data_IF_150089006728
#
_entry.id   IF_150089006728
#
_cell.length_a   1.000
_cell.length_b   1.000
_cell.length_c   1.000
_cell.angle_alpha   90.00
_cell.angle_beta   90.00
_cell.angle_gamma   90.00
#
_symmetry.space_group_name_H-M   'P 1'
#
loop_
_entity.id
_entity.type
_entity.pdbx_description
1 polymer ?
#
# COMPACT_ATOMS: atom_id res chain seq x y z
N UNK A 1 7.28 -21.92 1.54
CA UNK A 1 8.51 -20.71 1.78
C UNK A 1 7.16 -19.43 1.59
N UNK A 2 7.80 -18.77 2.83
CA UNK A 2 6.27 -17.41 2.95
C UNK A 2 6.85 -16.80 1.83
N UNK A 3 5.26 -15.97 1.36
CA UNK A 3 5.54 -14.91 0.44
C UNK A 3 5.55 -13.68 1.38
N UNK A 4 6.59 -12.85 0.72
CA UNK A 4 6.60 -11.59 1.45
C UNK A 4 6.13 -10.32 0.78
N UNK A 5 5.96 -9.75 1.51
CA UNK A 5 4.76 -8.25 0.71
C UNK A 5 5.64 -7.26 0.94
N UNK A 6 5.76 -6.16 -0.04
CA UNK A 6 6.78 -5.02 0.00
C UNK A 6 6.13 -4.46 -0.22
N UNK A 7 6.07 -3.06 -0.04
CA UNK A 7 5.64 -1.55 -0.65
C UNK A 7 6.82 -0.76 -1.02
N UNK A 8 6.76 -0.31 -2.48
CA UNK A 8 7.77 0.22 -2.72
C UNK A 8 7.18 2.01 -3.30
N UNK A 9 7.92 3.07 -2.65
CA UNK A 9 7.65 4.13 -2.91
C UNK A 9 8.74 4.92 -3.84
N UNK A 10 8.47 5.49 -5.05
CA UNK A 10 9.58 6.32 -5.51
C UNK A 10 9.25 7.35 -6.09
N UNK A 11 10.18 8.36 -6.15
CA UNK A 11 9.84 10.11 -6.55
C UNK A 11 10.62 10.43 -7.67
N UNK A 12 9.97 10.45 -8.70
CA UNK A 12 10.67 11.68 -9.80
C UNK A 12 10.71 12.76 -9.78
N UNK A 13 11.56 13.21 -10.48
CA UNK A 13 11.74 15.13 -11.00
C UNK A 13 10.20 15.06 -10.79
N UNK A 14 9.87 16.76 -11.09
CA UNK A 14 8.86 17.14 -11.04
C UNK A 14 8.41 17.36 -12.80
N UNK A 15 9.39 17.74 -13.68
CA UNK A 15 9.49 18.24 -14.85
C UNK A 15 10.10 16.59 -15.75
N UNK A 16 9.55 15.71 -14.81
CA UNK A 16 9.68 14.07 -15.46
C UNK A 16 8.40 13.74 -16.68
N UNK A 17 8.64 13.57 -17.85
CA UNK A 17 7.78 13.34 -18.72
C UNK A 17 7.16 12.08 -18.43
N UNK A 18 5.62 11.59 -18.92
CA UNK A 18 4.98 10.56 -18.64
C UNK A 18 5.75 9.21 -19.01
N UNK A 19 6.30 9.40 -20.56
CA UNK A 19 6.95 8.68 -21.29
C UNK A 19 7.85 7.92 -20.13
N UNK A 20 8.67 8.71 -19.39
CA UNK A 20 9.74 8.22 -18.98
C UNK A 20 9.69 7.55 -17.84
N UNK A 21 8.41 8.34 -17.17
CA UNK A 21 8.35 7.49 -15.93
C UNK A 21 7.64 6.06 -16.30
N UNK A 22 7.20 6.24 -16.99
CA UNK A 22 6.35 4.66 -17.54
C UNK A 22 7.03 3.69 -18.04
N UNK A 23 9.00 4.20 -18.95
CA UNK A 23 9.36 3.13 -18.48
C UNK A 23 10.07 2.71 -17.50
N UNK A 24 10.33 3.44 -16.83
CA UNK A 24 10.84 3.23 -15.69
C UNK A 24 10.05 1.89 -14.51
N UNK A 25 8.67 2.75 -14.43
CA UNK A 25 7.54 1.37 -14.37
C UNK A 25 7.76 0.06 -15.12
N UNK A 26 8.17 0.29 -16.01
CA UNK A 26 7.81 -1.11 -17.36
C UNK A 26 9.54 -1.80 -16.74
N UNK A 27 10.38 -1.56 -16.43
CA UNK A 27 11.82 -1.67 -16.35
C UNK A 27 11.41 -2.43 -14.84
N UNK A 28 11.26 -1.82 -14.05
CA UNK A 28 10.52 -2.31 -12.35
C UNK A 28 9.70 -3.50 -12.70
N UNK A 29 8.64 -3.42 -13.01
CA UNK A 29 7.97 -4.47 -13.26
C UNK A 29 8.35 -5.62 -14.12
N UNK A 30 9.42 -5.59 -15.49
CA UNK A 30 9.74 -6.53 -15.77
C UNK A 30 10.94 -7.37 -14.73
N UNK A 31 11.60 -6.57 -13.88
CA UNK A 31 12.62 -7.23 -13.04
C UNK A 31 12.30 -7.94 -12.01
N UNK A 32 11.17 -7.61 -11.52
CA UNK A 32 9.99 -8.33 -10.60
C UNK A 32 9.98 -9.65 -10.93
N UNK A 33 9.78 -9.93 -12.09
CA UNK A 33 8.54 -10.71 -13.22
C UNK A 33 10.05 -11.39 -12.99
N UNK A 34 11.07 -11.10 -13.62
CA UNK A 34 12.14 -11.78 -13.56
C UNK A 34 12.79 -12.44 -12.90
N UNK A 35 13.20 -11.97 -11.34
CA UNK A 35 13.45 -12.61 -10.32
C UNK A 35 12.16 -13.42 -9.52
N UNK A 36 11.12 -13.21 -10.16
CA UNK A 36 10.36 -14.50 -9.61
C UNK A 36 9.35 -13.86 -8.56
N UNK A 37 9.15 -12.81 -8.64
CA UNK A 37 7.92 -11.42 -7.70
C UNK A 37 7.08 -11.72 -8.74
N UNK A 38 5.86 -10.93 -8.15
CA UNK A 38 4.65 -10.46 -8.88
C UNK A 38 4.35 -8.76 -8.55
N UNK A 39 3.92 -8.15 -9.35
CA UNK A 39 3.28 -6.93 -8.95
C UNK A 39 1.82 -6.67 -8.38
N UNK A 40 1.39 -6.78 -7.70
CA UNK A 40 0.13 -6.78 -7.16
C UNK A 40 -0.91 -5.60 -7.41
N UNK A 41 -0.37 -4.20 -6.99
CA UNK A 41 -0.62 -2.90 -7.50
C UNK A 41 0.14 -2.31 -7.90
N UNK A 42 -0.50 -1.29 -8.55
CA UNK A 42 1.02 0.09 -9.02
C UNK A 42 -0.57 1.19 -9.09
N UNK A 43 0.58 2.34 -8.62
CA UNK A 43 -0.66 3.52 -8.93
C UNK A 43 0.32 4.62 -8.74
N UNK A 44 -0.17 5.37 -9.39
CA UNK A 44 0.30 6.78 -9.85
C UNK A 44 0.00 7.93 -9.28
N UNK A 45 0.52 8.10 -7.89
CA UNK A 45 -0.18 9.29 -6.84
C UNK A 45 0.10 10.74 -7.52
N UNK A 46 0.51 10.78 -8.40
CA UNK A 46 0.85 12.48 -9.02
C UNK A 46 1.43 13.20 -8.83
N UNK A 47 1.83 14.15 -9.18
CA UNK A 47 3.10 16.04 -8.37
C UNK A 47 2.63 16.25 -6.47
N UNK A 48 3.35 15.90 -5.95
CA UNK A 48 3.15 16.29 -4.60
C UNK A 48 4.51 16.89 -3.71
N UNK A 49 3.89 18.21 -3.10
CA UNK A 49 4.97 18.71 -2.67
C UNK A 49 5.57 18.12 -1.19
N UNK A 50 7.47 18.10 -1.49
CA UNK A 50 8.11 17.32 -0.49
C UNK A 50 7.83 17.78 0.62
N UNK A 51 7.96 17.80 1.65
CA UNK A 51 8.24 17.78 2.93
C UNK A 51 9.71 18.51 3.57
N UNK A 52 11.09 18.57 2.28
CA UNK A 52 12.09 18.28 2.40
C UNK A 52 12.47 18.82 1.19
N UNK A 53 13.65 19.28 0.26
CA UNK A 53 14.11 19.60 -0.16
C UNK A 53 15.07 18.31 -1.31
N UNK A 54 14.78 17.52 -2.26
CA UNK A 54 15.47 16.58 -2.67
C UNK A 54 16.05 16.53 -3.43
N UNK A 55 17.55 16.46 -3.57
CA UNK A 55 18.25 16.92 -5.22
C UNK A 55 17.67 18.31 -5.81
N UNK A 56 17.90 19.28 -4.42
CA UNK A 56 17.11 21.02 -4.88
C UNK A 56 15.82 20.74 -5.67
N UNK A 57 15.09 20.12 -5.38
CA UNK A 57 13.12 20.25 -6.15
C UNK A 57 12.34 20.20 -4.43
N UNK A 58 11.55 20.68 -4.94
CA UNK A 58 11.06 21.35 -3.90
C UNK A 58 9.15 19.74 -4.07
N UNK A 59 8.96 19.79 -5.67
CA UNK A 59 7.90 18.85 -5.88
C UNK A 59 8.80 17.29 -6.46
N UNK A 60 7.56 16.74 -6.61
CA UNK A 60 8.36 15.66 -7.11
C UNK A 60 7.24 14.62 -7.31
N UNK A 61 6.95 13.85 -8.84
CA UNK A 61 5.84 12.72 -9.00
C UNK A 61 5.97 11.59 -8.36
N UNK A 62 5.17 10.79 -7.31
CA UNK A 62 5.37 9.81 -6.48
C UNK A 62 4.23 8.68 -7.06
N UNK A 63 5.10 7.62 -7.28
CA UNK A 63 4.67 6.23 -7.64
C UNK A 63 4.88 5.39 -6.48
N UNK A 64 3.40 4.73 -6.34
CA UNK A 64 3.04 2.90 -5.84
C UNK A 64 3.42 2.00 -6.23
N UNK A 65 4.24 1.24 -5.58
CA UNK A 65 4.06 -0.27 -6.33
C UNK A 65 4.14 -1.24 -4.74
N UNK A 66 3.00 -2.24 -4.82
CA UNK A 66 3.05 -2.88 -3.85
C UNK A 66 3.50 -4.51 -5.13
N UNK A 67 5.00 -5.72 -4.31
CA UNK A 67 5.30 -6.28 -4.78
C UNK A 67 5.29 -7.87 -3.67
N UNK A 68 5.08 -8.85 -4.63
CA UNK A 68 4.95 -9.86 -3.84
C UNK A 68 6.43 -11.01 -4.38
N UNK A 69 6.32 -11.17 -3.63
CA UNK A 69 8.11 -12.04 -3.62
C UNK A 69 8.46 -13.15 -2.51
N UNK A 70 9.13 -14.18 -2.78
CA UNK A 70 9.73 -14.81 -1.89
C UNK A 70 11.37 -15.09 -1.42
N UNK A 71 12.15 -14.19 -2.16
CA UNK A 71 13.47 -13.58 -1.61
C UNK A 71 13.62 -12.37 -2.01
N UNK A 72 14.56 -11.71 -0.73
CA UNK A 72 14.88 -10.28 -0.94
C UNK A 72 15.51 -9.72 -2.15
N UNK A 73 16.22 -10.25 -3.45
CA UNK A 73 16.86 -10.48 -4.00
C UNK A 73 16.15 -9.58 -5.04
N UNK A 74 14.80 -9.88 -5.41
CA UNK A 74 13.86 -9.30 -6.12
C UNK A 74 13.96 -7.55 -5.59
N UNK A 75 14.27 -7.23 -4.49
CA UNK A 75 14.12 -5.78 -3.80
C UNK A 75 15.35 -5.04 -4.28
N UNK A 76 16.36 -5.99 -3.84
CA UNK A 76 18.07 -5.69 -4.12
C UNK A 76 18.01 -5.03 -5.72
N UNK A 77 17.40 -5.82 -6.91
CA UNK A 77 17.86 -5.16 -8.05
C UNK A 77 16.71 -4.37 -8.26
N UNK A 78 15.50 -4.14 -7.99
CA UNK A 78 14.71 -2.84 -8.66
C UNK A 78 15.12 -1.50 -7.35
N UNK A 79 15.91 -1.65 -6.16
CA UNK A 79 16.72 -0.66 -5.74
C UNK A 79 17.78 -0.47 -6.87
N UNK A 80 18.77 -1.26 -6.96
CA UNK A 80 19.73 -1.33 -7.89
C UNK A 80 19.50 -0.16 -9.01
N UNK A 81 17.76 -0.54 -10.21
CA UNK A 81 17.63 -0.28 -10.83
C UNK A 81 17.10 1.38 -10.42
N UNK A 82 16.36 1.70 -9.35
CA UNK A 82 16.10 3.07 -8.95
C UNK A 82 17.59 4.08 -8.57
N UNK A 83 18.08 3.64 -8.15
CA UNK A 83 19.56 4.13 -8.15
C UNK A 83 20.11 4.74 -9.43
N UNK A 84 19.98 3.85 -10.81
CA UNK A 84 20.52 4.04 -11.54
C UNK A 84 19.72 5.22 -12.50
N UNK A 85 18.20 4.91 -12.67
CA UNK A 85 17.83 5.36 -12.93
C UNK A 85 17.90 7.26 -12.77
N UNK A 86 18.05 8.03 -13.48
CA UNK A 86 17.90 9.66 -13.76
C UNK A 86 17.12 9.91 -13.18
N UNK A 87 15.91 9.90 -13.58
CA UNK A 87 14.55 10.82 -13.37
C UNK A 87 14.40 10.60 -11.89
N UNK A 88 14.41 9.38 -10.97
CA UNK A 88 14.51 8.71 -9.83
C UNK A 88 14.94 9.85 -9.10
N UNK A 89 14.88 10.33 -8.08
CA UNK A 89 15.51 11.31 -6.93
C UNK A 89 15.60 10.96 -5.74
N UNK A 90 14.73 9.78 -5.17
CA UNK A 90 14.47 9.16 -3.94
C UNK A 90 13.34 7.81 -3.98
N UNK A 91 13.55 6.91 -2.85
CA UNK A 91 12.98 5.81 -3.24
C UNK A 91 12.98 5.58 -1.99
N UNK A 92 11.66 4.85 -1.28
CA UNK A 92 11.63 3.84 0.04
C UNK A 92 10.93 2.64 -0.09
N UNK A 93 11.58 1.50 0.20
CA UNK A 93 11.23 0.15 0.30
C UNK A 93 10.54 -0.04 1.97
N UNK A 94 9.21 -0.71 1.62
CA UNK A 94 9.23 -1.07 3.10
C UNK A 94 8.72 -2.28 3.14
N UNK A 95 8.98 -3.57 4.27
CA UNK A 95 8.56 -5.02 4.29
C UNK A 95 7.39 -4.70 5.20
N UNK A 96 6.25 -5.64 4.72
CA UNK A 96 5.05 -5.41 5.18
C UNK A 96 4.48 -6.87 6.09
N UNK A 97 5.36 -8.11 5.79
CA UNK A 97 4.58 -9.22 6.07
C UNK A 97 4.68 -8.82 7.68
N UNK A 98 5.44 -8.73 8.33
CA UNK A 98 5.82 -8.22 10.14
C UNK A 98 4.29 -7.87 10.68
N UNK A 99 4.23 -6.76 9.87
CA UNK A 99 3.22 -6.19 10.32
C UNK A 99 1.85 -6.51 9.48
N UNK A 100 1.68 -7.59 8.75
CA UNK A 100 0.70 -8.16 7.96
C UNK A 100 0.11 -9.60 9.30
N UNK A 101 1.13 -9.87 9.48
CA UNK A 101 1.34 -11.10 10.45
C UNK A 101 0.73 -10.45 11.99
N UNK A 102 1.37 -9.05 12.46
CA UNK A 102 0.85 -8.59 13.72
C UNK A 102 -0.71 -7.93 13.44
N UNK A 103 -1.28 -7.59 12.46
CA UNK A 103 -2.49 -7.23 12.32
C UNK A 103 -3.30 -8.65 12.23
N UNK A 104 -3.21 -9.31 11.47
CA UNK A 104 -3.57 -10.73 11.64
C UNK A 104 -3.95 -11.67 13.19
N UNK A 105 -2.82 -11.32 13.83
CA UNK A 105 -3.08 -11.59 15.58
C UNK A 105 -4.01 -10.60 16.24
N UNK A 106 -4.16 -9.71 16.25
CA UNK A 106 -5.32 -8.89 16.53
C UNK A 106 -6.53 -8.77 16.12
N UNK A 107 -6.35 -9.00 14.85
CA UNK A 107 -7.95 -9.61 14.16
C UNK A 107 -8.36 -11.20 15.19
N UNK A 108 -7.98 -12.05 14.91
CA UNK A 108 -7.89 -12.81 15.73
C UNK A 108 -8.29 -13.15 16.92
N UNK A 109 -7.61 -12.04 18.06
CA UNK A 109 -7.72 -11.84 19.35
C UNK A 109 -9.02 -11.49 19.19
N UNK A 110 -9.48 -10.29 18.70
CA UNK A 110 -10.89 -9.77 18.38
C UNK A 110 -11.66 -10.82 18.38
N UNK A 111 -11.64 -11.34 17.32
CA UNK A 111 -12.74 -12.97 17.18
C UNK A 111 -12.54 -13.66 18.47
N UNK A 112 -11.62 -13.47 19.02
CA UNK A 112 -12.06 -14.65 19.96
C UNK A 112 -12.64 -14.28 21.07
N UNK A 113 -12.32 -12.98 21.57
CA UNK A 113 -12.85 -11.96 22.50
C UNK A 113 -14.06 -11.66 22.05
N UNK A 114 -14.84 -11.63 21.23
CA UNK A 114 -16.12 -11.25 20.33
C UNK A 114 -16.72 -12.50 20.82
N UNK A 115 -15.70 -13.78 20.56
CA UNK A 115 -16.68 -14.91 20.47
C UNK A 115 -17.08 -15.31 22.02
N UNK A 116 -16.31 -14.71 22.99
CA UNK A 116 -16.34 -15.35 24.23
C UNK A 116 -17.45 -14.25 24.94
N UNK A 117 -17.88 -12.90 24.94
CA UNK A 117 -18.50 -12.17 24.85
C UNK A 117 -19.72 -13.04 24.96
N UNK A 118 -20.81 -13.18 25.98
CA UNK A 118 -21.83 -13.18 26.07
C UNK A 118 -22.44 -12.35 25.33
N UNK A 119 -23.23 -12.76 24.43
CA UNK A 119 -24.15 -11.77 23.50
C UNK A 119 -24.83 -11.04 24.24
N UNK A 120 -24.84 -10.00 24.45
CA UNK A 120 -25.55 -9.05 25.20
C UNK A 120 -26.74 -9.04 24.20
N UNK A 121 -27.60 -9.45 24.61
CA UNK A 121 -29.07 -9.28 23.51
C UNK A 121 -28.92 -8.13 22.71
N UNK A 122 -28.49 -8.08 21.09
CA UNK A 122 -28.90 -6.50 20.75
C UNK A 122 -29.99 -6.02 21.33
N UNK A 123 -29.39 -4.60 22.06
CA UNK A 123 -30.96 -4.04 22.68
C UNK A 123 -31.48 -4.16 21.03
N UNK A 124 -32.76 -4.57 21.84
CA UNK A 124 -34.12 -4.72 20.79
C UNK A 124 -34.33 -3.71 19.97
N UNK A 125 -33.85 -3.58 18.48
CA UNK A 125 -34.25 -2.43 17.94
C UNK A 125 -35.10 -1.33 17.78
N UNK A 126 -34.49 -0.22 17.85
CA UNK A 126 -35.20 0.60 18.88
C UNK A 126 -36.90 0.55 17.92
N UNK A 127 -37.38 0.83 18.83
CA UNK A 127 -39.06 0.36 18.69
C UNK A 127 -39.14 1.80 17.32
N UNK A 128 -39.03 1.54 16.52
CA UNK A 128 -39.23 2.39 15.59
C UNK A 128 -41.24 2.36 14.98
N UNK A 129 -41.62 1.78 15.24
CA UNK A 129 -42.84 1.42 15.01
C UNK A 129 -44.10 2.48 16.23
N UNK A 130 -42.87 2.73 16.98
CA UNK A 130 -43.89 3.76 17.78
C UNK A 130 -44.40 5.09 17.36
N UNK A 131 -43.88 5.38 16.17
CA UNK A 131 -44.53 6.30 15.88
C UNK A 131 -46.10 6.31 14.65
N UNK A 132 -46.07 5.26 14.44
CA UNK A 132 -47.00 4.83 13.68
C UNK A 132 -48.46 5.07 14.41
N UNK A 133 -48.62 5.34 15.41
CA UNK A 133 -49.14 5.80 16.33
C UNK A 133 -50.37 6.99 15.96
N UNK A 134 -49.64 7.89 15.86
CA UNK A 134 -49.62 9.49 15.47
C UNK A 134 -50.52 9.56 14.63
N UNK A 135 -50.93 9.07 13.75
CA UNK A 135 -52.19 8.76 12.59
C UNK A 135 -53.22 8.40 12.86
N UNK A 136 -53.53 8.61 14.23
CA UNK A 136 -54.73 8.05 14.88
C UNK A 136 -55.80 9.48 14.96
N UNK A 137 -55.62 10.21 14.19
CA UNK A 137 -57.18 11.04 14.59
C UNK A 137 -57.84 10.95 13.48
#
# INVERSE_FOLDING_TARGET
MEERLYDLIFICRPDTPEAEADKVLAALEHSAVEKGGKVEKMEKWGTRRLAYRVHKHREGQYFFMQLRGAHGEMIKELERRLKVADPVIKYLTVRLDEEIKRQKKLVHRRERRAARRPRKSAPAAPPAAAESTAAAS
#
